data_IF_132376460154
#
_entry.id   IF_132376460154
#
_cell.length_a   1.000
_cell.length_b   1.000
_cell.length_c   1.000
_cell.angle_alpha   90.00
_cell.angle_beta   90.00
_cell.angle_gamma   90.00
#
_symmetry.space_group_name_H-M   'P 1'
#
loop_
_entity.id
_entity.type
_entity.pdbx_description
1 polymer ?
#
# COMPACT_ATOMS: atom_id res chain seq x y z
N UNK A 1 -1.79 2.00 24.27
CA UNK A 1 -2.33 2.99 23.71
C UNK A 1 -3.97 2.63 24.25
N UNK A 2 -4.93 3.23 24.10
CA UNK A 2 -6.28 3.49 24.07
C UNK A 2 -7.18 3.29 23.13
N UNK A 3 -8.56 2.45 23.53
CA UNK A 3 -9.48 2.30 22.56
C UNK A 3 -9.44 3.16 21.16
N UNK A 4 -9.97 4.12 21.70
CA UNK A 4 -10.30 4.95 20.36
C UNK A 4 -8.86 5.47 19.73
N UNK A 5 -8.00 5.76 20.31
CA UNK A 5 -6.40 5.91 19.34
C UNK A 5 -6.31 4.94 18.78
N UNK A 6 -6.52 3.43 18.76
CA UNK A 6 -6.50 2.29 18.09
C UNK A 6 -7.86 2.41 17.11
N UNK A 7 -8.95 2.78 17.33
CA UNK A 7 -9.85 2.74 16.05
C UNK A 7 -9.59 4.13 15.33
N UNK A 8 -9.32 4.96 15.55
CA UNK A 8 -8.61 5.95 14.37
C UNK A 8 -7.42 5.33 13.66
N UNK A 9 -6.38 4.80 14.51
CA UNK A 9 -5.33 4.63 13.05
C UNK A 9 -5.55 2.92 12.67
N UNK A 10 -7.10 2.20 13.03
CA UNK A 10 -7.34 1.12 12.60
C UNK A 10 -7.94 1.88 11.39
N UNK A 11 -8.66 2.70 11.35
CA UNK A 11 -9.27 3.60 10.26
C UNK A 11 -8.70 4.03 8.91
N UNK A 12 -7.44 4.70 9.77
CA UNK A 12 -6.57 5.62 9.00
C UNK A 12 -5.48 4.47 7.93
N UNK A 13 -5.49 3.42 8.57
CA UNK A 13 -4.63 1.78 7.97
C UNK A 13 -5.59 1.41 6.99
N UNK A 14 -6.68 1.00 7.31
CA UNK A 14 -7.59 0.65 6.53
C UNK A 14 -8.15 1.83 4.83
N UNK A 15 -7.95 2.56 5.41
CA UNK A 15 -8.64 3.39 4.30
C UNK A 15 -6.99 3.60 3.34
N UNK A 16 -6.20 3.97 3.76
CA UNK A 16 -4.85 4.49 3.38
C UNK A 16 -4.21 3.34 2.58
N UNK A 17 -4.46 1.64 2.79
CA UNK A 17 -3.51 0.99 2.28
C UNK A 17 -3.98 0.78 0.58
N UNK A 18 -5.12 0.90 0.34
CA UNK A 18 -5.58 0.53 -0.93
C UNK A 18 -5.13 1.76 -1.74
N UNK A 19 -5.83 3.58 -0.86
CA UNK A 19 -6.01 4.48 -1.53
C UNK A 19 -4.34 5.18 -1.64
N UNK A 20 -4.22 5.59 -3.08
CA UNK A 20 -3.09 5.43 -3.58
C UNK A 20 -2.20 6.90 -3.09
N UNK A 21 -1.91 6.50 -1.73
CA UNK A 21 -2.12 8.07 -0.60
C UNK A 21 -0.86 7.79 0.40
N UNK A 22 -0.72 6.13 0.60
CA UNK A 22 0.54 5.76 1.71
C UNK A 22 -0.08 5.60 2.71
N UNK A 23 -0.28 4.49 3.13
CA UNK A 23 -0.71 4.13 4.68
C UNK A 23 0.42 4.36 5.32
N UNK A 24 1.40 3.52 5.07
CA UNK A 24 2.83 4.02 6.31
C UNK A 24 2.46 5.18 6.56
N UNK A 25 2.92 6.58 5.85
CA UNK A 25 3.00 7.55 6.25
C UNK A 25 1.75 8.03 6.73
N UNK A 26 0.55 7.86 6.16
CA UNK A 26 -0.28 8.44 7.19
C UNK A 26 -0.55 7.75 8.89
N UNK A 27 -0.46 6.62 8.84
CA UNK A 27 -0.34 5.94 10.12
C UNK A 27 1.18 6.82 10.58
N UNK A 28 2.10 7.26 10.23
CA UNK A 28 3.17 7.87 11.33
C UNK A 28 2.53 9.21 11.54
N UNK A 29 1.99 9.76 10.50
CA UNK A 29 1.53 11.21 11.16
C UNK A 29 0.48 11.10 11.78
N UNK A 30 -0.84 10.37 11.84
CA UNK A 30 -1.58 9.95 12.97
C UNK A 30 -1.36 9.73 14.15
N UNK A 31 0.12 8.75 14.20
CA UNK A 31 0.59 8.17 15.47
C UNK A 31 0.91 9.73 16.29
N UNK A 32 2.19 10.38 15.35
CA UNK A 32 2.95 11.69 15.97
C UNK A 32 1.47 12.39 16.42
N UNK A 33 0.49 13.26 15.52
CA UNK A 33 -0.31 13.82 16.03
C UNK A 33 -1.22 13.52 17.10
N UNK A 34 -1.87 11.70 17.67
CA UNK A 34 -2.41 11.23 18.78
C UNK A 34 -1.30 11.69 19.87
N UNK A 35 -0.09 11.70 19.92
CA UNK A 35 0.91 11.32 20.39
C UNK A 35 0.82 10.21 21.51
N UNK A 36 0.76 8.71 20.66
CA UNK A 36 1.12 7.93 20.99
C UNK A 36 2.39 6.94 20.24
N UNK A 37 2.42 5.85 21.66
CA UNK A 37 3.72 5.33 21.08
C UNK A 37 3.88 4.22 19.87
N UNK A 38 4.38 4.48 18.49
CA UNK A 38 4.50 3.79 17.75
C UNK A 38 4.74 2.09 18.16
N UNK A 39 3.76 0.70 17.91
CA UNK A 39 3.93 -0.27 18.26
C UNK A 39 3.61 -1.18 17.28
N UNK A 40 5.46 -1.92 16.75
CA UNK A 40 5.51 -2.64 15.72
C UNK A 40 4.43 -3.79 15.87
N UNK A 41 4.10 -4.45 16.44
CA UNK A 41 3.37 -5.56 16.72
C UNK A 41 1.30 -5.12 16.51
N UNK A 42 1.07 -3.88 16.80
CA UNK A 42 -0.40 -3.34 16.10
C UNK A 42 0.14 -2.88 15.31
N UNK A 43 0.67 -2.52 14.42
CA UNK A 43 0.73 -2.09 13.05
C UNK A 43 0.79 -3.26 12.47
N UNK A 44 1.54 -4.44 12.31
CA UNK A 44 1.52 -5.57 12.37
C UNK A 44 0.06 -6.03 12.07
N UNK A 45 -0.95 -5.93 13.04
CA UNK A 45 -2.11 -6.68 13.13
C UNK A 45 -3.03 -5.52 12.28
N UNK A 46 -2.73 -3.90 12.54
CA UNK A 46 -3.39 -3.56 11.27
C UNK A 46 -3.26 -3.92 9.75
N UNK A 47 -1.89 -4.58 9.41
CA UNK A 47 -2.17 -4.72 8.08
C UNK A 47 -2.80 -6.30 8.22
N UNK A 48 -2.73 -6.93 8.81
CA UNK A 48 -3.25 -8.22 8.73
C UNK A 48 -4.93 -7.70 8.83
N UNK A 49 -5.30 -6.94 9.15
CA UNK A 49 -6.96 -6.48 9.37
C UNK A 49 -7.34 -6.07 7.85
N UNK A 50 -6.12 -5.23 7.03
CA UNK A 50 -6.45 -4.85 5.80
C UNK A 50 -6.06 -6.16 4.72
N UNK A 51 -5.46 -7.26 4.85
CA UNK A 51 -5.43 -7.98 4.15
C UNK A 51 -6.82 -8.64 4.03
N UNK A 52 -7.48 -8.67 5.07
CA UNK A 52 -9.09 -9.87 4.75
C UNK A 52 -9.67 -9.17 3.74
N UNK A 53 -10.13 -8.10 3.48
CA UNK A 53 -10.61 -7.11 2.39
C UNK A 53 -10.15 -7.74 1.21
N UNK A 54 -8.59 -7.81 1.10
CA UNK A 54 -8.12 -8.62 -0.42
C UNK A 54 -8.29 -9.71 -0.68
N UNK A 55 -8.25 -10.68 0.49
CA UNK A 55 -8.55 -11.65 -0.01
C UNK A 55 -10.09 -12.30 -0.55
N UNK A 56 -11.13 -11.72 0.56
CA UNK A 56 -12.05 -11.44 0.38
C UNK A 56 -12.91 -11.25 -0.85
N UNK A 57 -12.34 -10.01 -1.70
CA UNK A 57 -12.52 -9.16 -2.59
C UNK A 57 -11.91 -10.38 -3.85
N UNK A 58 -10.60 -10.21 -3.73
CA UNK A 58 -10.24 -11.12 -5.05
C UNK A 58 -10.04 -12.39 -4.64
N UNK A 59 -11.13 -13.30 -4.03
CA UNK A 59 -10.97 -14.77 -4.07
C UNK A 59 -11.01 -15.35 -5.04
N UNK A 60 -11.77 -14.97 -6.26
CA UNK A 60 -11.65 -15.85 -7.53
C UNK A 60 -10.34 -15.36 -8.48
N UNK A 61 -10.09 -14.14 -8.44
CA UNK A 61 -9.25 -13.66 -9.04
C UNK A 61 -7.93 -14.46 -8.19
N UNK A 62 -8.10 -14.95 -7.12
CA UNK A 62 -6.81 -15.46 -6.37
C UNK A 62 -6.69 -17.33 -7.10
N UNK A 63 -7.81 -17.51 -6.97
CA UNK A 63 -8.51 -19.01 -7.18
C UNK A 63 -7.59 -19.13 -8.93
N UNK A 64 -8.48 -18.23 -9.73
CA UNK A 64 -7.75 -18.26 -11.17
C UNK A 64 -6.18 -18.30 -11.45
N UNK A 65 -5.24 -17.48 -10.57
CA UNK A 65 -4.29 -17.20 -10.72
C UNK A 65 -3.44 -18.29 -10.07
N UNK A 66 -3.68 -19.08 -9.17
CA UNK A 66 -2.89 -20.22 -9.04
C UNK A 66 -3.14 -21.43 -9.45
N UNK A 67 -4.40 -21.19 -10.19
CA UNK A 67 -4.64 -22.18 -11.15
C UNK A 67 -3.99 -21.87 -12.74
N UNK A 68 -3.09 -20.94 -12.90
CA UNK A 68 -2.55 -20.19 -14.23
C UNK A 68 -0.96 -20.10 -13.62
N UNK A 69 -0.05 -21.55 -13.52
CA UNK A 69 1.18 -21.07 -13.65
C UNK A 69 1.64 -19.51 -14.45
N UNK A 70 1.28 -19.24 -15.15
CA UNK A 70 2.09 -18.22 -16.16
C UNK A 70 1.53 -16.97 -15.46
N UNK A 71 0.27 -16.62 -14.58
CA UNK A 71 -0.38 -15.49 -14.09
C UNK A 71 0.47 -15.61 -12.19
N UNK A 72 0.75 -17.14 -11.76
CA UNK A 72 1.01 -17.22 -10.78
C UNK A 72 2.74 -16.74 -10.86
N UNK A 73 3.24 -16.95 -12.21
CA UNK A 73 4.93 -16.37 -12.42
C UNK A 73 5.44 -15.13 -12.51
N UNK A 74 4.22 -14.70 -12.93
CA UNK A 74 4.25 -12.89 -13.17
C UNK A 74 3.76 -12.27 -11.67
N UNK A 75 2.79 -12.72 -10.54
CA UNK A 75 2.74 -12.07 -9.82
C UNK A 75 3.96 -12.23 -8.70
N UNK A 76 4.73 -13.76 -8.76
CA UNK A 76 5.78 -13.56 -8.54
C UNK A 76 7.38 -12.94 -8.58
N UNK A 77 7.17 -12.87 -9.83
CA UNK A 77 8.23 -12.08 -10.54
C UNK A 77 8.26 -10.66 -9.86
N UNK A 78 6.74 -10.25 -9.86
CA UNK A 78 6.81 -8.76 -9.60
C UNK A 78 6.97 -8.35 -7.95
N UNK A 79 6.97 -9.31 -7.24
CA UNK A 79 6.90 -9.57 -5.80
C UNK A 79 8.68 -10.00 -5.02
N UNK A 80 9.00 -10.37 -5.78
CA UNK A 80 10.38 -10.98 -5.51
C UNK A 80 11.75 -9.87 -5.18
N UNK A 81 11.61 -8.65 -5.97
CA UNK A 81 12.68 -7.91 -6.19
C UNK A 81 12.15 -7.19 -4.68
N UNK A 82 10.77 -6.49 -4.51
CA UNK A 82 10.41 -6.06 -3.33
C UNK A 82 10.75 -6.29 -1.94
N UNK A 83 10.31 -8.34 -1.87
CA UNK A 83 10.35 -9.10 -1.06
C UNK A 83 12.64 -9.26 -0.33
N UNK A 84 13.22 -9.20 -1.42
CA UNK A 84 14.63 -9.41 -0.92
C UNK A 84 14.62 -8.23 -0.76
N UNK A 85 14.62 -6.56 -1.25
CA UNK A 85 15.12 -5.65 -0.86
C UNK A 85 14.73 -4.98 0.65
N UNK A 86 13.30 -5.43 0.78
CA UNK A 86 12.37 -5.45 1.81
C UNK A 86 13.52 -6.24 3.40
N UNK A 87 14.05 -7.73 2.89
CA UNK A 87 14.80 -8.43 3.68
C UNK A 87 15.79 -7.90 3.95
N UNK A 88 16.82 -7.09 2.78
CA UNK A 88 18.49 -7.04 3.11
C UNK A 88 18.25 -5.50 3.27
N UNK A 89 17.84 -4.54 2.99
CA UNK A 89 17.73 -3.06 3.28
C UNK A 89 16.70 -2.73 4.38
N UNK A 90 15.40 -3.23 4.59
CA UNK A 90 14.27 -2.98 5.86
C UNK A 90 14.86 -2.17 6.53
N UNK A 91 15.62 -2.37 7.49
CA UNK A 91 16.18 -1.70 8.77
C UNK A 91 16.67 -0.78 8.43
N UNK A 92 17.79 -0.30 7.10
CA UNK A 92 18.13 1.06 6.74
C UNK A 92 17.48 1.86 6.37
N UNK A 93 16.14 1.38 5.95
CA UNK A 93 15.35 1.97 5.02
C UNK A 93 14.31 2.73 6.54
N UNK A 94 14.43 2.23 7.54
CA UNK A 94 13.80 2.74 8.48
C UNK A 94 14.49 3.77 9.35
N UNK A 95 15.76 3.04 9.67
CA UNK A 95 16.54 4.29 10.26
C UNK A 95 16.53 5.59 9.29
N UNK A 96 16.83 5.77 7.99
CA UNK A 96 16.90 6.67 7.31
C UNK A 96 15.25 7.79 6.96
N UNK A 97 14.42 6.78 7.46
CA UNK A 97 12.95 7.55 7.83
C UNK A 97 13.11 8.62 8.80
N UNK A 98 12.55 9.74 8.54
CA UNK A 98 11.92 10.85 9.21
C UNK A 98 10.82 11.29 9.17
N UNK A 99 9.94 11.85 10.30
CA UNK A 99 8.32 12.70 9.79
C UNK A 99 8.82 13.84 8.71
N UNK A 100 10.14 14.39 8.99
CA UNK A 100 10.02 15.67 7.73
C UNK A 100 10.45 15.16 6.50
N UNK A 101 10.67 13.89 6.22
CA UNK A 101 10.43 13.59 4.93
C UNK A 101 9.61 12.95 4.31
N UNK A 102 7.99 12.53 5.07
CA UNK A 102 6.88 12.52 4.62
C UNK A 102 6.04 13.65 3.41
N UNK A 103 6.25 15.14 3.48
CA UNK A 103 5.74 15.91 2.94
C UNK A 103 6.76 15.49 1.80
N UNK A 104 7.95 15.74 1.31
CA UNK A 104 8.70 14.98 0.15
C UNK A 104 8.26 13.52 -0.50
N UNK A 105 7.50 12.61 0.08
CA UNK A 105 7.72 11.31 -0.17
C UNK A 105 5.95 11.45 -0.87
N UNK A 106 5.33 12.43 -0.32
CA UNK A 106 3.44 12.62 -0.86
C UNK A 106 3.47 13.60 -1.66
N UNK A 107 4.53 14.49 -2.08
CA UNK A 107 4.81 15.36 -3.26
C UNK A 107 5.44 14.20 -4.04
N UNK A 108 6.52 13.25 -4.20
CA UNK A 108 6.66 12.17 -5.01
C UNK A 108 5.40 11.63 -5.61
N UNK A 109 4.66 11.23 -4.43
CA UNK A 109 3.75 10.23 -4.87
C UNK A 109 2.44 10.83 -5.87
N UNK A 110 2.48 11.98 -5.36
CA UNK A 110 1.30 13.07 -6.01
C UNK A 110 1.64 12.95 -7.44
N UNK A 111 2.80 13.54 -7.32
CA UNK A 111 3.47 13.85 -9.40
C UNK A 111 3.08 12.24 -10.08
N UNK A 112 3.53 11.14 -9.44
CA UNK A 112 3.86 9.88 -10.21
C UNK A 112 2.17 10.03 -10.51
N UNK A 113 1.61 9.77 -9.80
CA UNK A 113 -0.10 9.77 -10.14
C UNK A 113 -0.73 11.01 -11.14
N UNK A 114 -0.16 12.03 -10.83
CA UNK A 114 -0.74 13.29 -12.16
C UNK A 114 -0.23 13.05 -13.18
N UNK A 115 0.91 12.47 -13.76
CA UNK A 115 2.01 11.78 -14.79
C UNK A 115 1.07 11.26 -15.16
N UNK A 116 0.91 10.03 -14.92
CA UNK A 116 0.73 8.87 -14.76
C UNK A 116 -0.68 8.82 -15.60
N UNK A 117 -1.46 9.93 -15.03
CA UNK A 117 -3.10 9.69 -15.59
C UNK A 117 -2.78 10.66 -17.19
N UNK A 118 -1.67 11.98 -16.75
CA UNK A 118 -1.60 12.33 -17.84
C UNK A 118 -1.36 11.98 -19.00
N UNK A 119 0.27 11.57 -18.78
CA UNK A 119 0.99 11.08 -20.13
C UNK A 119 1.07 9.63 -19.78
N UNK A 120 0.05 9.25 -19.20
CA UNK A 120 0.21 7.43 -19.50
C UNK A 120 -0.18 6.85 -21.07
N UNK A 121 -0.17 5.85 -21.55
CA UNK A 121 0.17 5.44 -22.34
C UNK A 121 -1.42 4.63 -22.80
N UNK A 122 -1.67 4.95 -23.75
CA UNK A 122 -3.20 4.72 -24.86
C UNK A 122 -3.52 3.33 -25.04
N UNK A 123 -2.54 2.65 -25.18
CA UNK A 123 -2.21 1.30 -25.25
C UNK A 123 -3.22 0.51 -24.31
N UNK A 124 -3.96 -0.80 -25.03
CA UNK A 124 -4.68 -2.05 -24.08
C UNK A 124 -4.29 -3.11 -24.31
N UNK A 125 -3.00 -3.33 -23.82
CA UNK A 125 -2.35 -4.34 -23.54
C UNK A 125 -2.73 -4.99 -21.94
N UNK A 126 -2.17 -6.41 -22.40
CA UNK A 126 -2.13 -7.43 -21.44
C UNK A 126 -1.23 -7.49 -20.20
N UNK A 127 -1.15 -7.93 -19.05
CA UNK A 127 0.14 -7.96 -18.09
C UNK A 127 0.66 -9.43 -18.77
N UNK A 128 2.20 -8.96 -19.25
CA UNK A 128 3.10 -10.08 -19.78
C UNK A 128 4.48 -10.10 -18.72
N UNK A 129 5.48 -10.68 -18.94
CA UNK A 129 6.64 -10.85 -18.33
C UNK A 129 7.48 -9.37 -18.14
N UNK A 130 7.40 -8.31 -19.36
CA UNK A 130 8.01 -7.10 -19.26
C UNK A 130 7.49 -6.57 -18.64
N UNK A 131 6.71 -6.53 -18.63
CA UNK A 131 5.38 -5.77 -17.26
C UNK A 131 5.61 -5.75 -16.06
N UNK A 132 5.49 -7.67 -15.71
CA UNK A 132 5.81 -8.14 -14.31
C UNK A 132 6.93 -7.29 -13.73
N UNK A 133 8.01 -7.49 -14.55
CA UNK A 133 9.74 -6.98 -13.74
C UNK A 133 8.97 -5.88 -13.54
N UNK A 134 8.70 -4.88 -14.65
CA UNK A 134 8.33 -3.10 -14.52
C UNK A 134 7.66 -3.15 -13.11
N UNK A 135 6.46 -3.80 -12.60
CA UNK A 135 5.93 -4.00 -11.57
C UNK A 135 7.24 -3.61 -10.43
N UNK A 136 7.43 -4.73 -10.48
CA UNK A 136 8.15 -5.37 -9.29
C UNK A 136 9.87 -4.63 -8.72
N UNK A 137 10.45 -3.95 -9.62
CA UNK A 137 10.91 -2.70 -10.07
C UNK A 137 10.68 -1.23 -9.45
N UNK A 138 8.65 -1.22 -9.39
CA UNK A 138 8.40 -0.32 -9.25
C UNK A 138 8.09 -0.57 -7.83
N UNK A 139 7.77 -1.44 -7.24
CA UNK A 139 7.71 -2.13 -6.15
C UNK A 139 8.32 -1.73 -5.04
N UNK A 140 9.38 -2.12 -5.40
CA UNK A 140 11.09 -1.94 -4.83
C UNK A 140 11.21 -0.80 -4.70
N UNK A 141 11.24 0.59 -5.59
CA UNK A 141 11.38 1.61 -5.02
C UNK A 141 10.15 2.25 -4.01
N UNK A 142 8.88 1.73 -4.31
CA UNK A 142 8.05 2.08 -3.12
C UNK A 142 7.92 1.45 -1.69
N UNK A 143 9.25 0.66 -1.63
CA UNK A 143 9.78 0.70 -0.22
C UNK A 143 9.82 1.36 0.85
N UNK A 144 10.55 3.08 -0.42
CA UNK A 144 10.91 4.22 0.57
C UNK A 144 9.42 4.50 1.43
N UNK A 145 9.93 4.54 2.35
CA UNK A 145 8.47 5.66 3.68
C UNK A 145 7.75 6.47 2.92
N UNK A 146 6.60 6.83 3.16
CA UNK A 146 5.69 7.45 2.75
C UNK A 146 5.27 7.59 1.14
N UNK A 147 6.01 6.74 0.28
CA UNK A 147 5.80 6.44 -1.24
C UNK A 147 4.53 5.52 -0.83
N UNK A 148 3.83 5.52 -2.15
CA UNK A 148 2.53 5.15 -2.26
C UNK A 148 2.89 3.72 -2.79
N UNK A 149 2.98 2.61 -1.97
CA UNK A 149 2.84 1.22 -3.51
C UNK A 149 1.38 0.90 -3.78
N UNK A 150 0.72 1.01 -3.37
CA UNK A 150 -0.65 1.30 -4.13
C UNK A 150 -0.57 2.37 -5.67
N UNK A 151 -0.28 3.44 -5.03
CA UNK A 151 -0.36 4.22 -6.26
C UNK A 151 0.62 4.31 -7.30
N UNK A 152 2.22 4.14 -7.20
CA UNK A 152 3.05 3.69 -7.80
C UNK A 152 3.16 2.62 -8.48
N UNK A 153 2.08 1.80 -8.14
CA UNK A 153 1.99 0.24 -9.08
C UNK A 153 0.82 0.71 -9.87
N UNK A 154 -0.21 1.28 -9.98
CA UNK A 154 -0.99 1.48 -10.73
C UNK A 154 -0.60 2.78 -11.47
N UNK A 155 0.28 3.41 -11.60
CA UNK A 155 1.13 4.71 -12.09
C UNK A 155 1.74 3.72 -13.08
N UNK A 156 2.61 2.66 -12.85
CA UNK A 156 3.33 2.15 -13.54
C UNK A 156 2.29 1.04 -14.57
N UNK A 157 1.14 0.79 -14.43
CA UNK A 157 0.47 0.25 -15.35
C UNK A 157 -0.19 1.71 -16.44
N UNK A 158 -0.56 2.48 -16.11
CA UNK A 158 -0.71 3.38 -16.59
C UNK A 158 0.06 4.04 -17.90
N UNK A 159 1.29 4.33 -17.40
CA UNK A 159 2.97 4.28 -18.03
C UNK A 159 2.91 3.38 -19.06
N UNK A 160 2.87 1.74 -19.09
CA UNK A 160 2.98 1.00 -19.87
C UNK A 160 1.25 0.32 -20.77
N UNK A 161 0.55 1.23 -20.52
CA UNK A 161 -0.76 1.08 -21.18
C UNK A 161 -1.38 -0.36 -20.95
N UNK A 162 -1.65 -0.59 -19.46
CA UNK A 162 -2.07 -1.74 -19.24
C UNK A 162 -3.54 -1.67 -19.18
N UNK A 163 -4.22 -2.29 -19.68
CA UNK A 163 -6.09 -2.32 -19.43
C UNK A 163 -6.56 -1.96 -18.22
N UNK A 164 -7.12 -1.37 -17.78
CA UNK A 164 -7.45 -0.55 -16.72
C UNK A 164 -8.27 -1.55 -15.60
N UNK A 165 -8.78 -2.63 -15.97
CA UNK A 165 -8.92 -3.96 -14.97
C UNK A 165 -8.16 -4.69 -14.61
N UNK A 166 -7.18 -5.23 -15.85
CA UNK A 166 -5.80 -6.05 -15.76
C UNK A 166 -4.59 -5.02 -14.79
N UNK A 167 -4.53 -3.97 -14.71
CA UNK A 167 -4.01 -2.86 -14.15
C UNK A 167 -4.11 -3.15 -12.50
N UNK A 168 -5.54 -2.48 -12.23
CA UNK A 168 -5.97 -2.73 -11.23
C UNK A 168 -5.69 -3.88 -10.38
N UNK A 169 -6.67 -4.86 -11.06
CA UNK A 169 -6.49 -6.32 -10.53
C UNK A 169 -5.15 -6.88 -10.23
N UNK A 170 -4.38 -6.70 -10.90
CA UNK A 170 -2.58 -7.31 -10.87
C UNK A 170 -1.79 -6.08 -9.39
N UNK A 171 -2.42 -4.68 -9.71
CA UNK A 171 -1.46 -3.92 -8.16
C UNK A 171 -1.84 -4.41 -7.07
N UNK A 172 -3.39 -4.57 -7.20
CA UNK A 172 -3.38 -5.14 -5.82
C UNK A 172 -3.89 -6.60 -5.24
N UNK A 173 -3.61 -7.34 -6.27
CA UNK A 173 -2.77 -8.91 -6.12
C UNK A 173 -1.65 -8.99 -5.71
N UNK A 174 -0.66 -7.89 -6.02
CA UNK A 174 0.78 -8.19 -5.93
C UNK A 174 0.59 -7.82 -4.66
N UNK A 175 -0.41 -6.85 -3.58
CA UNK A 175 -0.70 -6.49 -1.72
C UNK A 175 -0.48 -8.11 -1.40
N UNK A 176 -0.77 -9.00 -1.56
CA UNK A 176 -1.04 -10.04 -0.92
C UNK A 176 0.18 -10.87 -0.67
N UNK A 177 1.10 -11.34 -1.52
CA UNK A 177 2.19 -11.66 -0.91
C UNK A 177 2.86 -10.74 -0.33
N UNK A 178 3.07 -9.71 -0.90
CA UNK A 178 3.70 -8.30 -0.33
C UNK A 178 3.83 -8.14 1.35
N UNK A 179 2.16 -7.90 1.74
CA UNK A 179 1.81 -7.75 3.33
C UNK A 179 2.12 -8.98 3.66
N UNK A 180 1.79 -10.33 3.11
CA UNK A 180 1.80 -11.95 4.35
C UNK A 180 3.76 -11.87 4.13
N UNK A 181 4.57 -11.03 3.31
CA UNK A 181 6.00 -11.37 3.25
C UNK A 181 6.69 -10.81 4.56
N UNK A 182 6.03 -9.15 4.48
CA UNK A 182 6.71 -8.16 5.81
C UNK A 182 5.87 -8.71 6.90
N UNK A 183 4.54 -9.00 6.68
CA UNK A 183 3.90 -9.74 8.21
C UNK A 183 4.57 -11.09 8.55
N UNK A 184 5.07 -11.89 7.74
CA UNK A 184 5.96 -13.25 8.03
C UNK A 184 7.31 -12.39 8.79
N UNK A 185 7.68 -11.45 7.91
CA UNK A 185 9.48 -11.03 8.72
C UNK A 185 9.61 -9.86 10.34
N UNK A 186 8.15 -8.99 9.73
CA UNK A 186 8.27 -8.43 11.36
C UNK A 186 7.39 -9.02 12.26
N UNK A 187 6.48 -10.13 12.11
CA UNK A 187 6.11 -11.38 13.11
C UNK A 187 7.53 -11.92 14.28
N UNK A 188 8.13 -12.61 13.18
CA UNK A 188 9.71 -13.43 13.97
C UNK A 188 10.43 -11.83 15.06
N UNK A 189 10.40 -10.71 14.72
CA UNK A 189 11.16 -9.31 15.55
C UNK A 189 10.47 -9.55 16.77
N UNK A 190 9.05 -10.21 16.78
CA UNK A 190 8.14 -9.70 18.02
C UNK A 190 8.66 -10.97 19.45
N UNK A 191 9.29 -10.32 20.40
CA UNK A 191 9.82 -11.23 21.40
C UNK A 191 7.88 -11.39 22.34
N UNK A 192 7.16 -10.54 22.46
CA UNK A 192 6.37 -10.29 23.16
C UNK A 192 4.95 -9.86 22.51
N UNK A 193 3.66 -11.13 22.59
CA UNK A 193 2.65 -10.46 21.64
C UNK A 193 1.64 -10.25 22.92
N UNK A 194 1.66 -8.49 22.74
CA UNK A 194 0.31 -7.65 24.06
C UNK A 194 -0.85 -7.80 23.38
N UNK A 195 -1.85 -8.75 23.28
CA UNK A 195 -2.97 -8.31 23.09
C UNK A 195 -3.80 -7.82 23.73
N UNK A 196 -4.71 -6.56 23.25
CA UNK A 196 -5.37 -5.67 23.96
C UNK A 196 -6.64 -5.51 23.31
N UNK A 197 -7.76 -5.24 24.22
CA UNK A 197 -9.07 -5.49 23.53
C UNK A 197 -8.84 -4.18 22.47
N UNK A 198 -8.02 -3.38 22.61
CA UNK A 198 -7.99 -1.83 21.95
C UNK A 198 -6.58 -2.35 20.36
N UNK A 199 -5.95 -3.25 20.13
CA UNK A 199 -5.43 -4.03 19.22
C UNK A 199 -6.46 -4.75 18.11
N UNK A 200 -7.27 -5.26 18.97
CA UNK A 200 -8.53 -5.82 17.90
C UNK A 200 -9.58 -5.32 18.03
N UNK A 201 -9.55 -4.28 18.66
CA UNK A 201 -10.91 -3.39 17.66
C UNK A 201 -10.45 -2.44 16.79
N UNK A 202 -8.82 -1.77 16.83
CA UNK A 202 -8.19 -1.18 15.85
C UNK A 202 -8.31 -1.69 14.31
N UNK A 203 -8.11 -3.17 14.72
CA UNK A 203 -7.52 -4.31 14.02
C UNK A 203 -8.82 -4.72 12.60
N UNK A 204 -10.15 -4.91 13.42
CA UNK A 204 -11.50 -4.47 12.92
C UNK A 204 -11.47 -3.46 12.29
N UNK A 205 -11.71 -2.29 13.11
CA UNK A 205 -11.84 -0.92 12.23
C UNK A 205 -10.94 -0.92 10.54
N UNK A 206 -9.80 -1.22 11.15
CA UNK A 206 -8.98 -1.36 9.71
C UNK A 206 -9.47 -2.30 8.38
N UNK A 207 -9.61 -3.47 8.67
CA UNK A 207 -10.78 -4.48 8.02
C UNK A 207 -12.04 -3.82 7.29
N UNK A 208 -12.82 -3.45 8.02
CA UNK A 208 -14.25 -2.34 7.70
C UNK A 208 -13.83 -1.64 6.67
N UNK A 209 -12.93 -0.80 7.41
CA UNK A 209 -12.40 0.51 6.54
C UNK A 209 -12.12 0.52 5.30
N UNK A 210 -10.64 -0.39 5.28
CA UNK A 210 -10.48 -1.65 4.00
C UNK A 210 -10.81 -1.77 3.20
N UNK A 211 -12.10 -2.81 3.31
CA UNK A 211 -13.20 -3.22 2.56
C UNK A 211 -14.16 -2.56 1.83
N UNK A 212 -14.74 -0.61 2.26
CA UNK A 212 -14.59 0.19 1.76
C UNK A 212 -13.68 0.83 0.95
N UNK A 213 -12.63 0.85 1.48
CA UNK A 213 -11.67 1.51 0.09
C UNK A 213 -11.24 1.00 -0.97
N UNK A 214 -10.71 0.05 -0.93
CA UNK A 214 -10.70 -1.14 -1.58
C UNK A 214 -12.18 -1.72 -2.96
N UNK A 215 -13.43 -1.45 -2.33
CA UNK A 215 -14.11 -1.78 -3.48
C UNK A 215 -14.12 -0.26 -4.35
N UNK A 216 -14.08 1.11 -3.58
CA UNK A 216 -14.20 2.39 -3.89
C UNK A 216 -12.79 2.31 -4.91
N UNK A 217 -11.35 1.81 -4.39
CA UNK A 217 -10.46 2.24 -5.33
C UNK A 217 -10.37 0.93 -6.20
N UNK A 218 -10.66 0.14 -6.47
CA UNK A 218 -11.09 -1.20 -7.76
C UNK A 218 -11.90 -0.03 -8.52
N UNK A 219 -13.17 0.16 -8.47
CA UNK A 219 -13.59 1.03 -9.27
C UNK A 219 -12.97 2.26 -10.04
N UNK A 220 -12.57 3.15 -9.38
CA UNK A 220 -11.59 4.17 -9.51
C UNK A 220 -10.49 3.54 -10.52
N UNK A 221 -9.68 2.86 -10.08
CA UNK A 221 -8.64 2.48 -10.97
C UNK A 221 -8.53 1.90 -11.92
N UNK A 222 -9.80 1.85 -12.18
CA UNK A 222 -9.94 1.04 -13.40
C UNK A 222 -10.10 1.85 -14.28
N UNK A 223 -10.30 3.38 -13.71
CA UNK A 223 -10.61 4.50 -15.13
C UNK A 223 -9.50 5.18 -15.50
N UNK A 224 -7.82 4.99 -14.53
CA UNK A 224 -6.74 5.21 -14.81
C UNK A 224 -6.68 6.69 -14.50
N UNK A 225 -7.54 7.49 -13.39
CA UNK A 225 -7.95 8.50 -13.11
C UNK A 225 -7.61 8.59 -11.57
N UNK A 226 -6.39 9.82 -11.53
CA UNK A 226 -5.70 9.31 -9.99
C UNK A 226 -6.09 10.80 -9.66
N UNK A 227 -5.56 11.91 -10.28
CA UNK A 227 -5.40 13.33 -9.68
C UNK A 227 -6.08 14.00 -8.61
N UNK A 228 -7.54 13.73 -8.20
CA UNK A 228 -8.05 14.08 -6.72
C UNK A 228 -7.30 13.78 -5.91
N UNK A 229 -6.23 12.70 -5.74
CA UNK A 229 -5.45 11.84 -4.88
C UNK A 229 -4.08 12.56 -4.84
N UNK A 230 -3.55 13.01 -6.25
CA UNK A 230 -2.50 13.84 -5.97
C UNK A 230 -2.92 15.12 -5.43
N UNK A 231 -4.35 15.88 -5.60
CA UNK A 231 -4.26 17.21 -5.17
C UNK A 231 -4.36 17.05 -3.66
N UNK A 232 -4.73 15.89 -2.77
CA UNK A 232 -5.05 15.56 -1.37
C UNK A 232 -3.71 15.39 -1.11
N UNK A 233 -2.63 14.80 -1.85
CA UNK A 233 -1.42 14.57 -1.43
C UNK A 233 -0.22 15.65 -0.96
N UNK A 234 -0.45 16.66 -2.24
CA UNK A 234 0.12 17.82 -2.20
C UNK A 234 -0.70 19.12 -1.37
N UNK A 235 -1.71 19.06 -1.02
CA UNK A 235 -2.21 19.66 -0.03
C UNK A 235 -2.11 19.27 1.57
N UNK A 236 -1.97 18.34 1.59
CA UNK A 236 -1.45 17.26 2.78
C UNK A 236 0.21 17.65 3.05
N UNK A 237 1.39 17.52 1.83
CA UNK A 237 3.06 17.73 2.04
C UNK A 237 2.59 19.24 2.72
N UNK A 238 2.00 20.19 1.90
CA UNK A 238 1.95 21.78 2.94
C UNK A 238 1.45 21.45 3.87
N UNK A 239 0.06 21.24 4.34
CA UNK A 239 -0.26 21.39 5.17
C UNK A 239 1.09 20.91 6.26
N UNK A 240 1.72 19.92 6.36
CA UNK A 240 2.73 19.10 7.01
C UNK A 240 3.72 20.06 7.45
N UNK A 241 4.34 20.63 6.22
CA UNK A 241 5.64 21.73 5.92
C UNK A 241 4.91 23.00 6.90
N UNK A 242 4.01 23.24 6.76
CA UNK A 242 3.31 24.86 7.51
C UNK A 242 2.98 24.73 8.90
N UNK A 243 2.97 23.24 9.21
CA UNK A 243 2.53 23.39 10.87
C UNK A 243 3.45 22.44 11.59
N UNK A 244 4.53 21.80 10.63
CA UNK A 244 6.05 21.46 11.18
C UNK A 244 6.94 22.51 11.95
#
# INVERSE_FOLDING_TARGET
MKIWQAIVLGIVQGLTEFLPVSSSGHLVLFTHMLGCPQNMFFDVLLHIGTLVPLVVVFRAEIFKTIKSIKKLLFLVIATIPAGLAGYFFGDKIEEAFSVEFLPAAFVFTAAILFISEKFGSKKRRNIGFGSACFYGMIQTFALLPGISRSGSCLSAGNFLGIRGEENSDFAFMMSLPVITASFALEAVGIKTFGFSAAYIIGTIAACVSGFIALILMKKIAKSGKYSAFSVYLLLLAAAIILFS
#
